data_IF_243777955926
#
_entry.id   IF_243777955926
#
_cell.length_a   1.000
_cell.length_b   1.000
_cell.length_c   1.000
_cell.angle_alpha   90.00
_cell.angle_beta   90.00
_cell.angle_gamma   90.00
#
_symmetry.space_group_name_H-M   'P 1'
#
loop_
_entity.id
_entity.type
_entity.pdbx_description
1 polymer ?
#
# COMPACT_ATOMS: atom_id res chain seq x y z
N UNK A 1 4.32 -1.59 18.68
CA UNK A 1 3.28 -0.86 18.20
C UNK A 1 3.28 -1.19 16.54
N UNK A 2 2.12 -1.85 16.05
CA UNK A 2 1.68 -1.89 14.48
C UNK A 2 1.15 -0.34 14.15
N UNK A 3 1.19 -0.64 13.05
CA UNK A 3 0.49 0.92 12.51
C UNK A 3 -0.38 0.43 11.06
N UNK A 4 -1.35 1.47 10.91
CA UNK A 4 -1.78 1.92 9.46
C UNK A 4 -0.93 1.97 8.35
N UNK A 5 -0.83 1.68 7.39
CA UNK A 5 -0.62 2.29 5.94
C UNK A 5 -0.92 3.05 5.00
N UNK A 6 -1.48 4.55 4.97
CA UNK A 6 -2.55 4.57 4.22
C UNK A 6 -2.25 5.31 3.20
N UNK A 7 -2.43 5.08 1.83
CA UNK A 7 -1.99 5.09 0.51
C UNK A 7 -3.23 6.21 -0.18
N UNK A 8 -2.98 7.25 -0.12
CA UNK A 8 -4.41 7.93 -0.54
C UNK A 8 -3.75 8.84 -1.47
N UNK A 9 -2.28 8.86 -2.43
CA UNK A 9 -2.03 9.55 -3.79
C UNK A 9 -2.86 9.00 -4.78
N UNK A 10 -3.55 9.70 -5.34
CA UNK A 10 -3.44 8.68 -7.26
C UNK A 10 -1.92 8.49 -7.84
N UNK A 11 -2.49 7.23 -8.62
CA UNK A 11 -1.62 7.14 -9.40
C UNK A 11 -0.47 6.32 -8.28
N UNK A 12 -0.23 6.16 -7.17
CA UNK A 12 1.04 5.57 -6.86
C UNK A 12 0.72 4.09 -7.27
N UNK A 13 1.79 3.43 -6.70
CA UNK A 13 2.08 2.16 -7.19
C UNK A 13 2.81 1.09 -5.62
N UNK A 14 1.62 0.24 -5.20
CA UNK A 14 2.25 -0.69 -3.92
C UNK A 14 3.01 -1.74 -4.64
N UNK A 15 3.97 -2.25 -4.28
CA UNK A 15 4.94 -3.63 -4.80
C UNK A 15 5.82 -4.07 -3.68
N UNK A 16 6.08 -4.77 -4.35
CA UNK A 16 6.70 -6.10 -3.16
C UNK A 16 8.82 -5.49 -3.58
N UNK A 17 9.73 -5.17 -2.80
CA UNK A 17 10.99 -4.84 -3.11
C UNK A 17 11.76 -5.40 -1.73
N UNK A 18 12.92 -6.25 -2.00
CA UNK A 18 14.04 -6.48 -0.92
C UNK A 18 12.39 -7.08 0.77
N UNK A 19 11.83 -8.18 0.07
CA UNK A 19 10.80 -8.37 0.93
C UNK A 19 10.24 -7.94 1.94
N UNK A 20 9.96 -6.41 1.54
CA UNK A 20 9.11 -5.30 2.15
C UNK A 20 8.47 -4.57 1.14
N UNK A 21 7.15 -4.02 1.62
CA UNK A 21 6.50 -3.18 0.89
C UNK A 21 7.35 -1.76 0.28
N UNK A 22 7.38 -1.62 -1.10
CA UNK A 22 8.00 -0.62 -1.33
C UNK A 22 6.36 0.27 -2.40
N UNK A 23 5.85 1.67 -1.97
CA UNK A 23 5.09 2.45 -2.56
C UNK A 23 5.79 3.28 -3.50
N UNK A 24 5.70 3.39 -4.88
CA UNK A 24 6.40 4.29 -5.72
C UNK A 24 5.05 5.43 -6.36
N UNK A 25 5.52 6.60 -5.45
CA UNK A 25 4.67 7.76 -5.98
C UNK A 25 5.06 8.47 -7.12
N UNK A 26 4.60 9.03 -8.21
CA UNK A 26 5.66 10.10 -8.96
C UNK A 26 4.63 11.15 -9.07
N UNK A 27 5.42 11.96 -9.48
CA UNK A 27 4.97 13.45 -9.96
C UNK A 27 5.45 14.01 -10.77
N UNK A 28 5.05 15.03 -11.51
CA UNK A 28 5.57 15.58 -12.57
C UNK A 28 6.83 15.83 -12.71
N UNK A 29 7.74 15.93 -11.63
CA UNK A 29 8.93 16.19 -11.63
C UNK A 29 10.07 15.21 -10.53
N UNK A 30 8.98 14.30 -9.58
CA UNK A 30 10.24 13.20 -9.51
C UNK A 30 9.09 11.88 -9.16
N UNK A 31 9.82 10.57 -8.73
CA UNK A 31 9.51 9.52 -8.13
C UNK A 31 10.15 9.33 -7.00
N UNK A 32 9.12 9.18 -6.06
CA UNK A 32 9.42 9.07 -4.50
C UNK A 32 9.04 7.49 -4.16
N UNK A 33 10.36 7.12 -3.64
CA UNK A 33 10.23 5.62 -2.92
C UNK A 33 10.13 5.64 -1.84
N UNK A 34 9.06 4.99 -1.23
CA UNK A 34 8.81 4.46 0.28
C UNK A 34 8.98 2.75 0.98
N UNK A 35 9.81 2.58 1.54
CA UNK A 35 9.93 1.10 1.98
C UNK A 35 9.48 1.20 3.17
N UNK A 36 8.64 -0.06 3.36
CA UNK A 36 7.71 -0.39 4.76
C UNK A 36 7.82 -1.73 4.86
N UNK A 37 8.78 -2.03 6.66
CA UNK A 37 8.61 -3.86 7.15
C UNK A 37 7.55 -3.88 7.57
N UNK A 38 6.87 -5.33 6.47
CA UNK A 38 5.52 -5.88 6.67
C UNK A 38 5.37 -6.46 8.16
N UNK A 39 5.77 -6.48 9.33
CA UNK A 39 6.08 -6.57 10.49
C UNK A 39 5.68 -5.50 11.18
N UNK A 40 5.86 -4.26 10.97
CA UNK A 40 5.49 -3.13 11.76
C UNK A 40 4.06 -3.13 11.17
N UNK A 41 3.25 -3.66 10.23
CA UNK A 41 2.01 -3.22 9.59
C UNK A 41 1.03 -4.42 10.21
N UNK A 42 -0.49 -3.06 10.33
CA UNK A 42 -1.66 -4.08 10.78
C UNK A 42 -2.30 -3.93 9.67
N UNK A 43 -2.58 -3.05 8.66
CA UNK A 43 -3.27 -2.99 7.47
C UNK A 43 -3.01 -2.08 6.80
N UNK A 44 -3.06 -1.76 5.38
CA UNK A 44 -2.95 -1.25 4.32
C UNK A 44 -4.11 -0.79 3.90
N UNK A 45 -4.75 0.96 4.01
CA UNK A 45 -5.10 1.57 3.45
C UNK A 45 -4.97 2.00 1.51
N UNK A 46 -5.79 1.35 0.61
CA UNK A 46 -5.24 2.05 -0.06
C UNK A 46 -6.06 2.64 -1.22
N UNK A 47 -6.24 3.88 -2.08
CA UNK A 47 -7.33 4.47 -2.52
C UNK A 47 -7.38 3.67 -4.44
N UNK A 48 -8.57 3.52 -4.32
CA UNK A 48 -8.82 2.63 -5.50
C UNK A 48 -8.31 3.30 -7.09
N UNK A 49 -7.31 4.63 -6.91
CA UNK A 49 -6.73 5.28 -7.97
C UNK A 49 -5.29 4.70 -7.90
N UNK A 50 -5.04 4.01 -7.25
CA UNK A 50 -3.80 3.64 -6.70
C UNK A 50 -3.48 2.14 -7.52
N UNK A 51 -2.38 1.26 -8.10
CA UNK A 51 -2.11 -0.18 -8.30
C UNK A 51 -1.67 -0.97 -6.88
N UNK A 52 -1.90 -1.71 -7.12
CA UNK A 52 -1.22 -3.15 -6.13
C UNK A 52 -0.85 -4.01 -6.76
N UNK A 53 0.78 -4.86 -6.62
CA UNK A 53 1.05 -5.97 -7.33
C UNK A 53 0.75 -7.62 -6.98
N UNK A 54 0.24 -8.30 -7.54
CA UNK A 54 -0.12 -9.41 -6.76
C UNK A 54 0.94 -9.84 -5.76
N UNK A 55 2.00 -9.51 -5.84
CA UNK A 55 3.30 -10.09 -4.78
C UNK A 55 3.08 -9.32 -3.55
N UNK A 56 2.91 -7.84 -4.13
CA UNK A 56 2.46 -6.97 -2.22
C UNK A 56 0.92 -7.78 -1.68
N UNK A 57 0.24 -7.92 -2.39
CA UNK A 57 -1.37 -9.27 -2.07
C UNK A 57 -1.05 -10.35 -1.15
N UNK A 58 0.08 -11.44 -1.99
CA UNK A 58 0.61 -12.51 -1.31
C UNK A 58 1.60 -12.32 0.22
N UNK A 59 2.09 -11.06 0.03
CA UNK A 59 3.14 -10.39 1.16
C UNK A 59 2.14 -10.00 2.43
N UNK A 60 1.03 -9.43 1.94
CA UNK A 60 -0.02 -8.94 3.17
C UNK A 60 -0.87 -10.29 3.65
N UNK A 61 -1.28 -11.30 3.17
CA UNK A 61 -1.61 -12.40 3.47
C UNK A 61 -0.75 -13.09 4.32
N UNK A 62 0.64 -13.11 3.76
CA UNK A 62 1.72 -13.97 4.66
C UNK A 62 1.53 -13.30 6.11
N UNK A 63 2.15 -12.24 6.21
CA UNK A 63 1.91 -11.22 7.77
C UNK A 63 0.52 -10.93 8.20
N UNK A 64 0.25 -11.28 8.00
CA UNK A 64 -1.84 -11.06 8.19
C UNK A 64 -1.68 -9.80 8.23
N UNK A 65 -1.89 -8.91 6.87
CA UNK A 65 -2.31 -7.89 6.92
C UNK A 65 -3.08 -7.81 5.92
N UNK A 66 -4.10 -6.73 6.57
CA UNK A 66 -5.17 -6.47 5.74
C UNK A 66 -4.98 -5.45 4.97
N UNK A 67 -5.87 -5.69 3.54
CA UNK A 67 -5.25 -4.89 2.55
C UNK A 67 -7.14 -4.24 2.07
N UNK A 68 -7.45 -2.92 2.47
CA UNK A 68 -8.32 -2.35 2.57
C UNK A 68 -8.69 -1.34 1.44
N UNK A 69 -9.15 -1.43 0.46
CA UNK A 69 -9.60 -0.45 -0.71
C UNK A 69 -10.48 0.34 -0.41
N UNK A 70 -9.91 1.71 -0.81
CA UNK A 70 -11.07 2.95 -0.35
C UNK A 70 -11.24 4.14 -1.40
N UNK A 71 -12.36 4.82 -1.39
CA UNK A 71 -12.75 5.77 -2.21
C UNK A 71 -11.85 7.06 -2.16
N UNK A 72 -12.07 8.29 -2.74
CA UNK A 72 -11.45 9.32 -2.90
C UNK A 72 -11.73 10.16 -0.98
N UNK A 73 -12.71 9.33 -0.43
CA UNK A 73 -13.21 9.97 1.21
C UNK A 73 -12.31 8.97 2.60
N UNK A 74 -11.71 8.11 1.78
CA UNK A 74 -11.08 6.73 2.71
C UNK A 74 -12.10 5.49 2.67
N UNK A 75 -13.16 5.95 2.51
CA UNK A 75 -13.99 5.00 3.02
C UNK A 75 -13.96 3.84 2.11
N UNK A 76 -14.21 2.73 2.98
CA UNK A 76 -13.85 1.46 2.46
C UNK A 76 -15.01 0.84 1.65
N UNK A 77 -14.40 0.28 0.42
CA UNK A 77 -14.88 -0.36 -0.44
C UNK A 77 -14.80 -1.68 -1.08
N UNK A 78 -13.53 -2.07 -0.41
CA UNK A 78 -13.16 -3.73 -1.12
C UNK A 78 -12.38 -3.84 0.18
N UNK A 79 -12.02 -5.47 -0.10
CA UNK A 79 -10.85 -6.01 0.74
C UNK A 79 -10.14 -6.92 0.30
#
# INVERSE_FOLDING_TARGET
MKVYLTIDSPGSYLHVKDEMFEILIRTKEKEIKKLFSPNKLSAILINTKSAVSGQAVTLGLTYSIDIIFTNDFNDPVGR
#
